data_IF_565368035567
#
_entry.id   IF_565368035567
#
_cell.length_a   1.000
_cell.length_b   1.000
_cell.length_c   1.000
_cell.angle_alpha   90.00
_cell.angle_beta   90.00
_cell.angle_gamma   90.00
#
_symmetry.space_group_name_H-M   'P 1'
#
loop_
_entity.id
_entity.type
_entity.pdbx_description
1 polymer ?
#
# COMPACT_ATOMS: atom_id res chain seq x y z
N UNK A 1 8.91 13.80 9.01
CA UNK A 1 7.53 13.23 8.43
C UNK A 1 6.66 13.92 10.22
N UNK A 2 5.11 14.27 9.71
CA UNK A 2 4.47 14.48 10.48
C UNK A 2 4.10 13.48 11.42
N UNK A 3 2.83 13.54 12.42
CA UNK A 3 2.84 12.63 13.33
C UNK A 3 1.94 11.45 12.66
N UNK A 4 0.77 11.89 11.81
CA UNK A 4 0.19 10.92 10.96
C UNK A 4 0.73 10.27 10.38
N UNK A 5 1.75 10.56 9.25
CA UNK A 5 2.73 9.80 8.61
C UNK A 5 3.67 8.68 9.21
N UNK A 6 4.00 9.19 10.57
CA UNK A 6 5.05 8.05 11.57
C UNK A 6 3.75 6.77 12.15
N UNK A 7 2.61 7.48 12.42
CA UNK A 7 1.50 6.19 12.88
C UNK A 7 0.73 5.48 11.74
N UNK A 8 0.93 5.91 10.38
CA UNK A 8 0.77 5.39 9.13
C UNK A 8 2.22 4.12 8.75
N UNK A 9 3.36 4.65 8.91
CA UNK A 9 4.08 3.92 8.83
C UNK A 9 4.58 2.83 9.62
N UNK A 10 4.16 2.97 10.99
CA UNK A 10 4.10 2.32 12.31
C UNK A 10 2.92 1.05 11.99
N UNK A 11 2.11 1.20 11.27
CA UNK A 11 0.51 0.73 11.05
C UNK A 11 0.98 -0.85 9.89
N UNK A 12 2.09 0.00 9.29
CA UNK A 12 2.09 -0.23 7.93
C UNK A 12 3.12 -1.42 8.09
N UNK A 13 4.29 -1.33 8.64
CA UNK A 13 5.17 -2.18 9.38
C UNK A 13 4.86 -3.24 10.11
N UNK A 14 3.89 -3.30 10.92
CA UNK A 14 3.00 -4.33 11.92
C UNK A 14 2.53 -4.86 10.77
N UNK A 15 1.31 -4.65 10.24
CA UNK A 15 0.75 -5.44 9.48
C UNK A 15 1.37 -5.80 8.22
N UNK A 16 2.86 -5.70 7.66
CA UNK A 16 3.35 -6.55 6.84
C UNK A 16 4.35 -7.11 7.91
N UNK A 17 4.50 -7.47 9.06
CA UNK A 17 4.87 -8.58 10.10
C UNK A 17 4.09 -9.74 10.24
N UNK A 18 2.94 -9.26 10.11
CA UNK A 18 1.55 -10.03 10.71
C UNK A 18 1.60 -11.44 9.15
N UNK A 19 1.45 -9.96 8.22
CA UNK A 19 0.90 -10.91 6.67
C UNK A 19 2.63 -11.80 6.79
N UNK A 20 3.62 -11.69 6.80
CA UNK A 20 4.96 -12.44 6.88
C UNK A 20 5.01 -13.72 7.43
N UNK A 21 4.27 -13.26 8.92
CA UNK A 21 4.11 -14.43 9.36
C UNK A 21 3.38 -15.31 8.93
N UNK A 22 1.84 -14.86 8.73
CA UNK A 22 0.79 -16.15 7.95
C UNK A 22 1.34 -16.51 6.71
N UNK A 23 2.27 -15.78 6.07
CA UNK A 23 2.35 -16.43 4.62
C UNK A 23 2.66 -17.83 4.39
N UNK A 24 3.89 -18.44 5.49
CA UNK A 24 4.45 -19.65 5.30
C UNK A 24 3.29 -20.53 6.03
N UNK A 25 2.15 -19.91 6.93
CA UNK A 25 1.80 -20.62 7.42
C UNK A 25 0.04 -21.28 6.60
N UNK A 26 -0.43 -20.74 5.76
CA UNK A 26 -1.07 -20.69 4.49
C UNK A 26 -0.78 -21.53 3.60
N UNK A 27 0.58 -21.55 3.45
CA UNK A 27 1.54 -22.19 2.31
C UNK A 27 1.88 -23.37 2.83
N UNK A 28 1.96 -23.83 4.42
CA UNK A 28 2.36 -24.96 4.93
C UNK A 28 0.86 -26.00 4.92
N UNK A 29 -0.25 -25.11 5.20
CA UNK A 29 -1.66 -26.12 5.19
C UNK A 29 -2.34 -26.00 4.18
N UNK A 30 -2.19 -25.22 3.39
CA UNK A 30 -3.27 -25.28 2.13
C UNK A 30 -2.53 -23.82 1.01
N UNK A 31 -2.43 -24.84 -0.31
CA UNK A 31 -1.72 -24.28 -1.52
C UNK A 31 -2.62 -23.71 -1.96
N UNK A 32 -3.76 -22.59 -1.18
CA UNK A 32 -4.65 -21.52 -1.88
C UNK A 32 -4.47 -20.25 -2.58
N UNK A 33 -2.93 -20.50 -3.47
CA UNK A 33 -2.93 -19.07 -3.84
C UNK A 33 -1.91 -19.71 -5.09
N UNK A 34 -1.22 -20.94 -5.09
CA UNK A 34 -0.45 -21.82 -5.90
C UNK A 34 -1.20 -22.63 -6.97
N UNK A 35 -1.92 -23.37 -6.28
CA UNK A 35 -3.15 -24.06 -7.00
C UNK A 35 -2.71 -24.01 -8.86
N UNK A 36 -3.29 -23.09 -9.30
CA UNK A 36 -3.36 -23.26 -10.45
C UNK A 36 -1.68 -22.79 -10.90
N UNK A 37 -1.09 -23.28 -10.25
CA UNK A 37 0.36 -23.43 -11.04
C UNK A 37 0.92 -24.97 -10.82
N UNK A 38 0.87 -25.44 -11.78
CA UNK A 38 1.66 -26.90 -11.68
C UNK A 38 2.50 -27.33 -10.89
N UNK A 39 2.58 -27.80 -9.65
CA UNK A 39 3.55 -28.24 -8.28
C UNK A 39 5.12 -28.74 -9.40
N UNK A 40 5.23 -29.09 -10.69
CA UNK A 40 6.41 -29.00 -11.16
C UNK A 40 7.02 -27.51 -11.55
N UNK A 41 6.02 -26.35 -12.07
CA UNK A 41 6.84 -25.17 -12.27
C UNK A 41 7.38 -24.89 -11.10
N UNK A 42 7.57 -24.85 -10.35
CA UNK A 42 8.00 -24.89 -9.11
C UNK A 42 8.71 -25.30 -7.95
N UNK A 43 9.19 -26.38 -8.13
CA UNK A 43 9.77 -27.52 -7.12
C UNK A 43 10.41 -26.31 -5.97
N UNK A 44 9.89 -26.72 -5.05
CA UNK A 44 10.50 -25.61 -3.79
C UNK A 44 9.74 -24.23 -3.32
N UNK A 45 8.40 -24.44 -3.97
CA UNK A 45 7.46 -23.20 -3.66
C UNK A 45 7.10 -23.07 -2.01
N UNK A 46 7.23 -24.30 -1.16
CA UNK A 46 7.51 -23.64 0.16
C UNK A 46 8.46 -23.05 0.92
N UNK A 47 9.79 -23.54 0.31
CA UNK A 47 11.24 -22.36 0.60
C UNK A 47 10.78 -20.77 0.10
N UNK A 48 10.28 -21.03 -0.78
CA UNK A 48 10.12 -19.34 -1.19
C UNK A 48 9.33 -18.97 -0.89
N UNK A 49 7.69 -19.65 -0.02
CA UNK A 49 7.00 -19.11 0.86
C UNK A 49 7.38 -18.77 2.18
N UNK A 50 8.66 -19.45 2.64
CA UNK A 50 8.93 -19.12 3.89
C UNK A 50 9.90 -17.83 3.65
N UNK A 51 10.72 -17.98 2.65
CA UNK A 51 12.02 -16.74 1.96
C UNK A 51 11.01 -15.82 2.16
N UNK A 52 9.69 -15.35 1.70
CA UNK A 52 9.24 -14.48 1.26
C UNK A 52 8.52 -14.02 2.79
N UNK A 53 7.98 -15.21 3.24
CA UNK A 53 7.38 -14.65 5.07
C UNK A 53 8.76 -13.36 6.02
N UNK A 54 9.96 -14.29 5.71
CA UNK A 54 11.27 -14.19 6.64
C UNK A 54 11.55 -12.32 6.18
N UNK A 55 11.38 -12.31 4.94
CA UNK A 55 11.85 -11.57 4.19
C UNK A 55 10.16 -10.47 4.65
N UNK A 56 9.37 -10.30 4.52
CA UNK A 56 8.35 -9.66 4.90
C UNK A 56 8.50 -9.34 6.36
N UNK A 57 8.60 -10.08 7.48
CA UNK A 57 9.05 -9.49 8.76
C UNK A 57 9.80 -8.64 9.14
N UNK A 58 11.25 -9.42 8.21
CA UNK A 58 12.65 -8.34 8.68
C UNK A 58 12.06 -6.83 7.81
N UNK A 59 11.24 -6.56 6.77
CA UNK A 59 11.35 -5.41 6.13
C UNK A 59 9.92 -4.38 7.00
N UNK A 60 8.90 -5.46 7.30
CA UNK A 60 8.15 -4.59 8.24
C UNK A 60 8.78 -4.39 9.78
N UNK A 61 9.43 -4.92 10.19
CA UNK A 61 10.04 -4.52 11.76
C UNK A 61 11.21 -3.64 11.43
N UNK A 62 11.88 -3.62 10.58
CA UNK A 62 12.73 -2.13 9.90
C UNK A 62 12.47 -1.15 9.81
N UNK A 63 10.70 -0.61 9.21
CA UNK A 63 9.81 -0.09 8.56
C UNK A 63 9.19 0.43 10.25
N UNK A 64 8.89 -0.34 10.78
CA UNK A 64 8.34 -0.11 11.82
C UNK A 64 9.48 0.72 13.31
N UNK A 65 10.26 0.14 13.91
CA UNK A 65 10.86 0.68 14.42
C UNK A 65 12.41 1.80 13.76
N UNK A 66 12.22 2.48 12.43
CA UNK A 66 12.65 3.48 12.01
C UNK A 66 14.65 3.13 11.35
N UNK A 67 14.58 1.97 11.50
CA UNK A 67 16.33 1.28 10.94
C UNK A 67 16.17 1.66 9.09
N UNK A 68 16.93 2.30 8.89
CA UNK A 68 17.05 2.64 7.40
C UNK A 68 15.62 2.18 6.50
N UNK A 69 14.77 2.73 7.27
CA UNK A 69 13.23 2.37 6.34
C UNK A 69 13.22 2.15 4.98
N UNK A 70 14.12 3.54 4.19
CA UNK A 70 13.73 4.06 2.52
C UNK A 70 14.27 2.96 1.84
N UNK A 71 15.39 2.13 2.77
CA UNK A 71 15.70 0.95 1.79
C UNK A 71 14.57 -0.43 1.56
N UNK A 72 14.23 -0.72 2.88
CA UNK A 72 13.33 -1.63 3.15
C UNK A 72 11.94 -1.42 2.25
N UNK A 73 11.84 -0.34 2.14
CA UNK A 73 10.30 0.17 1.60
C UNK A 73 10.61 -0.14 0.04
N UNK A 74 11.75 0.71 -0.31
CA UNK A 74 12.08 0.61 -1.91
C UNK A 74 11.94 -1.34 -2.41
N UNK A 75 12.69 -1.97 -1.38
CA UNK A 75 12.90 -3.47 -1.75
C UNK A 75 11.35 -4.11 -1.71
N UNK A 76 10.70 -3.51 -0.53
CA UNK A 76 9.09 -4.50 -0.06
C UNK A 76 8.40 -4.00 -1.47
N UNK A 77 8.53 -2.66 -1.64
CA UNK A 77 7.52 -2.21 -3.02
C UNK A 77 8.36 -3.17 -4.84
N UNK A 78 9.13 -3.30 -4.62
CA UNK A 78 10.14 -3.93 -4.90
C UNK A 78 9.24 -5.63 -5.41
N UNK A 79 9.07 -6.33 -4.22
CA UNK A 79 8.69 -7.69 -3.98
C UNK A 79 7.21 -7.60 -4.13
N UNK A 80 6.49 -6.87 -3.88
CA UNK A 80 5.17 -6.59 -4.26
C UNK A 80 4.94 -6.62 -5.65
N UNK A 81 5.67 -5.58 -6.27
CA UNK A 81 5.81 -5.33 -7.80
C UNK A 81 5.63 -6.22 -8.40
N UNK A 82 6.63 -7.50 -8.18
CA UNK A 82 6.85 -8.72 -8.90
C UNK A 82 6.42 -9.82 -8.49
N UNK A 83 5.44 -9.47 -7.38
CA UNK A 83 4.28 -10.29 -7.00
C UNK A 83 3.16 -10.07 -7.95
N UNK A 84 2.91 -8.78 -8.13
CA UNK A 84 1.57 -8.13 -8.65
C UNK A 84 1.80 -9.21 -9.83
N UNK A 85 3.24 -8.54 -10.47
CA UNK A 85 3.07 -8.67 -12.57
C UNK A 85 3.22 -9.99 -12.23
N UNK A 86 4.07 -11.53 -11.16
CA UNK A 86 4.16 -12.92 -12.26
C UNK A 86 2.92 -13.58 -10.95
N UNK A 87 2.49 -13.38 -10.25
CA UNK A 87 1.84 -13.89 -9.28
C UNK A 87 0.29 -14.24 -9.73
N UNK A 88 0.16 -12.34 -9.35
CA UNK A 88 -1.45 -12.42 -9.79
C UNK A 88 -2.02 -11.85 -10.64
N UNK A 89 -1.53 -10.87 -11.73
CA UNK A 89 -2.06 -11.26 -13.19
C UNK A 89 -1.92 -12.02 -13.89
N UNK A 90 -1.36 -13.06 -13.88
CA UNK A 90 -1.79 -14.43 -14.57
C UNK A 90 -2.85 -14.93 -14.16
N UNK A 91 -3.28 -14.76 -12.72
CA UNK A 91 -4.29 -15.53 -11.91
C UNK A 91 -5.84 -14.75 -12.51
N UNK A 92 -5.32 -13.26 -12.05
CA UNK A 92 -6.41 -12.54 -12.55
C UNK A 92 -7.01 -12.49 -14.41
N UNK A 93 -5.97 -12.56 -14.72
CA UNK A 93 -6.22 -13.03 -15.88
C UNK A 93 -6.86 -14.00 -16.54
N UNK A 94 -6.67 -15.14 -16.35
CA UNK A 94 -7.45 -16.46 -16.58
C UNK A 94 -8.88 -16.34 -15.94
N UNK A 95 -9.43 -15.64 -14.76
CA UNK A 95 -10.41 -15.40 -14.34
C UNK A 95 -11.05 -13.88 -13.87
N UNK A 96 -10.94 -13.43 -15.16
CA UNK A 96 -11.56 -11.65 -14.94
C UNK A 96 -12.44 -11.22 -14.60
N UNK A 97 -13.70 -12.39 -14.79
CA UNK A 97 -14.84 -12.08 -13.94
C UNK A 97 -15.18 -12.45 -12.15
N UNK A 98 -14.15 -12.80 -11.51
CA UNK A 98 -13.77 -13.08 -10.13
C UNK A 98 -13.52 -11.72 -9.70
N UNK A 99 -14.27 -10.88 -8.72
CA UNK A 99 -14.20 -10.00 -7.91
C UNK A 99 -12.74 -9.37 -6.57
N UNK A 100 -13.17 -11.26 -6.31
CA UNK A 100 -12.40 -11.55 -5.25
C UNK A 100 -10.26 -11.67 -5.57
N UNK A 101 -10.37 -11.97 -7.09
CA UNK A 101 -8.67 -12.30 -7.29
C UNK A 101 -8.67 -10.98 -8.03
N UNK A 102 -9.45 -9.95 -8.32
CA UNK A 102 -9.33 -8.24 -8.95
C UNK A 102 -8.62 -7.56 -7.57
N UNK A 103 -9.29 -7.90 -6.74
CA UNK A 103 -9.41 -7.45 -5.57
C UNK A 103 -7.80 -7.30 -4.65
N UNK A 104 -8.08 -8.64 -4.69
CA UNK A 104 -6.50 -9.34 -4.14
C UNK A 104 -5.21 -9.00 -4.76
N UNK A 105 -5.30 -8.67 -6.45
CA UNK A 105 -4.40 -8.31 -7.31
C UNK A 105 -4.01 -6.90 -7.18
N UNK A 106 -5.33 -5.83 -7.03
CA UNK A 106 -5.06 -4.21 -6.46
C UNK A 106 -4.88 -4.20 -5.60
N UNK A 107 -4.88 -5.03 -4.35
CA UNK A 107 -4.08 -5.12 -3.01
C UNK A 107 -2.62 -5.28 -2.83
N UNK A 108 -2.03 -6.07 -3.91
CA UNK A 108 -0.88 -6.35 -3.72
C UNK A 108 -0.05 -5.07 -4.28
N UNK A 109 -0.90 -4.54 -5.95
CA UNK A 109 -0.02 -3.62 -6.43
C UNK A 109 -0.31 -1.86 -5.57
N UNK A 110 -1.32 -2.19 -4.20
CA UNK A 110 -1.71 -0.75 -3.49
C UNK A 110 -0.55 -1.49 -2.53
N UNK A 111 0.00 -1.96 -2.09
CA UNK A 111 1.02 -1.87 -1.18
C UNK A 111 2.70 -1.54 -1.74
N UNK A 112 2.56 -2.21 -2.93
CA UNK A 112 3.67 -1.96 -3.77
C UNK A 112 3.66 0.04 -3.62
N UNK A 113 2.39 0.35 -3.96
CA UNK A 113 2.25 1.73 -3.81
C UNK A 113 2.54 2.15 -2.82
N UNK A 114 1.88 2.07 -1.90
CA UNK A 114 2.41 2.10 -0.35
C UNK A 114 3.36 2.28 0.19
N UNK A 115 4.19 1.37 0.18
CA UNK A 115 5.85 0.95 -0.09
C UNK A 115 6.64 2.21 -0.90
N UNK A 116 6.56 2.73 -2.00
CA UNK A 116 7.29 3.48 -2.74
C UNK A 116 6.72 4.42 -2.00
N UNK A 117 5.72 5.25 -1.95
CA UNK A 117 5.21 6.08 -1.41
C UNK A 117 5.52 6.28 -0.17
N UNK A 118 5.78 5.75 0.63
CA UNK A 118 6.42 5.79 2.12
C UNK A 118 8.38 5.79 1.93
N UNK A 119 8.63 5.07 0.82
CA UNK A 119 10.09 5.47 0.78
C UNK A 119 11.18 6.67 0.60
N UNK A 120 9.63 7.70 -0.70
CA UNK A 120 9.95 8.74 -1.08
C UNK A 120 9.83 9.49 -0.26
N UNK A 121 8.84 9.50 1.10
CA UNK A 121 8.26 10.67 2.41
C UNK A 121 9.64 10.15 3.03
N UNK A 122 10.42 9.92 3.31
CA UNK A 122 11.70 9.60 4.33
C UNK A 122 12.55 10.21 4.07
N UNK A 123 13.01 10.81 5.34
CA UNK A 123 14.34 11.89 4.79
C UNK A 123 15.38 11.27 4.19
N UNK A 124 16.15 11.60 3.78
CA UNK A 124 17.63 11.22 2.89
C UNK A 124 18.47 11.52 4.18
N UNK A 125 19.23 9.77 4.70
CA UNK A 125 20.43 9.86 4.90
C UNK A 125 21.69 10.16 4.24
N UNK A 126 22.10 11.29 5.19
CA UNK A 126 23.44 12.01 4.75
C UNK A 126 24.51 10.37 3.88
N UNK A 127 24.26 9.44 4.74
CA UNK A 127 25.39 8.70 4.45
C UNK A 127 24.45 7.54 3.22
N UNK A 128 23.59 7.60 2.77
CA UNK A 128 23.01 6.95 1.15
C UNK A 128 23.22 7.56 0.17
N UNK A 129 24.15 6.68 -0.60
CA UNK A 129 24.50 6.88 -1.99
C UNK A 129 23.52 7.95 -2.56
N UNK A 130 23.48 9.19 -3.01
CA UNK A 130 22.57 10.01 -4.29
C UNK A 130 22.09 9.48 -5.30
N UNK A 131 22.08 8.53 -6.04
CA UNK A 131 21.58 7.28 -6.44
C UNK A 131 20.19 6.57 -5.67
N UNK A 132 20.20 6.74 -4.74
CA UNK A 132 19.30 6.14 -4.00
C UNK A 132 17.65 7.10 -3.65
N UNK A 133 18.23 8.25 -3.77
CA UNK A 133 17.15 9.62 -3.36
C UNK A 133 16.64 9.54 -4.63
N UNK A 134 17.19 9.44 -5.78
CA UNK A 134 16.51 9.66 -7.03
C UNK A 134 15.93 8.13 -7.66
N UNK A 135 16.18 7.27 -7.07
CA UNK A 135 15.06 5.86 -6.94
C UNK A 135 13.97 6.11 -5.88
N UNK A 136 14.00 6.27 -4.84
CA UNK A 136 13.32 7.16 -4.02
C UNK A 136 12.02 7.96 -4.93
N UNK A 137 12.58 9.06 -5.24
CA UNK A 137 11.50 9.83 -5.86
C UNK A 137 10.97 9.19 -6.78
N UNK A 138 11.38 8.72 -7.87
CA UNK A 138 10.83 7.96 -8.76
C UNK A 138 10.07 7.31 -8.57
N UNK A 139 10.29 6.13 -7.54
CA UNK A 139 9.35 5.07 -6.78
C UNK A 139 8.29 5.62 -6.38
N UNK A 140 8.20 6.59 -5.80
CA UNK A 140 7.24 7.55 -4.84
C UNK A 140 6.05 8.02 -5.82
N UNK A 141 6.59 8.29 -7.31
CA UNK A 141 5.78 8.88 -8.31
C UNK A 141 5.36 7.64 -9.13
N UNK A 142 5.66 6.53 -8.91
CA UNK A 142 5.29 5.47 -9.98
C UNK A 142 4.37 4.77 -8.54
N UNK A 143 4.41 4.52 -7.37
CA UNK A 143 3.72 4.20 -6.26
C UNK A 143 2.87 4.85 -6.03
N UNK A 144 2.49 6.50 -6.18
CA UNK A 144 1.68 6.99 -6.11
C UNK A 144 0.19 6.91 -7.27
N UNK A 145 0.80 6.32 -8.54
CA UNK A 145 -0.25 6.19 -9.80
C UNK A 145 -0.54 4.93 -9.30
N UNK A 146 0.23 3.56 -8.48
CA UNK A 146 -0.06 2.25 -8.24
C UNK A 146 -1.55 2.37 -7.80
N UNK A 147 -1.07 3.34 -6.70
CA UNK A 147 -2.19 3.75 -5.48
C UNK A 147 -3.68 4.08 -5.96
N UNK A 148 -3.40 4.99 -7.02
CA UNK A 148 -4.35 5.76 -7.23
C UNK A 148 -5.10 4.90 -8.44
N UNK A 149 -4.72 3.91 -9.23
CA UNK A 149 -5.48 2.90 -9.39
C UNK A 149 -5.87 2.04 -9.26
N UNK A 150 -5.61 1.18 -7.53
CA UNK A 150 -6.30 0.31 -6.76
C UNK A 150 -6.75 0.63 -6.65
N UNK A 151 -7.18 2.01 -6.56
CA UNK A 151 -8.25 3.02 -5.50
C UNK A 151 -9.21 2.93 -6.29
N UNK A 152 -9.30 3.06 -7.54
CA UNK A 152 -9.98 3.45 -8.75
C UNK A 152 -10.84 2.29 -8.97
N UNK A 153 -10.17 1.17 -8.88
CA UNK A 153 -10.29 -0.24 -8.93
C UNK A 153 -11.56 -0.65 -7.61
N UNK A 154 -11.26 -0.60 -6.78
CA UNK A 154 -11.93 -1.22 -5.51
C UNK A 154 -13.33 -0.12 -5.32
N UNK A 155 -13.03 1.19 -5.94
CA UNK A 155 -14.49 1.94 -6.19
C UNK A 155 -15.40 0.87 -7.18
N UNK A 156 -14.75 0.79 -8.56
CA UNK A 156 -15.59 0.32 -9.38
C UNK A 156 -16.28 -1.11 -8.81
N UNK A 157 -15.22 -1.95 -7.87
CA UNK A 157 -15.66 -2.97 -7.81
C UNK A 157 -16.84 -3.45 -6.32
N UNK A 158 -17.21 -1.79 -5.81
CA UNK A 158 -18.00 -1.44 -5.07
C UNK A 158 -19.54 -1.32 -5.78
N UNK A 159 -19.57 -0.93 -6.94
CA UNK A 159 -20.48 -0.32 -7.48
C UNK A 159 -20.75 -1.83 -8.97
N UNK A 160 -19.90 -2.81 -9.06
CA UNK A 160 -20.41 -4.12 -10.11
C UNK A 160 -20.56 -5.00 -8.60
N UNK A 161 -20.18 -4.87 -7.81
CA UNK A 161 -20.27 -6.11 -7.00
C UNK A 161 -20.73 -5.78 -5.30
N UNK A 162 -21.81 -4.80 -5.81
CA UNK A 162 -22.90 -4.30 -3.95
C UNK A 162 -22.80 -5.14 -3.51
N UNK A 163 -24.02 -6.10 -4.08
CA UNK A 163 -24.49 -7.22 -3.46
C UNK A 163 -23.54 -7.82 -2.57
N UNK A 164 -22.43 -8.67 -2.98
CA UNK A 164 -21.02 -8.89 -2.37
C UNK A 164 -20.69 -8.24 -1.19
N UNK A 165 -20.44 -6.84 -2.34
CA UNK A 165 -19.96 -5.53 -0.48
C UNK A 165 -20.97 -5.85 0.49
N UNK A 166 -22.24 -5.28 0.36
CA UNK A 166 -23.56 -5.27 0.89
C UNK A 166 -22.92 -6.35 2.17
N UNK A 167 -22.94 -7.89 1.48
CA UNK A 167 -23.03 -8.82 2.27
C UNK A 167 -21.81 -9.22 3.08
N UNK A 168 -20.84 -7.98 3.54
CA UNK A 168 -19.29 -8.26 4.10
C UNK A 168 -20.28 -7.59 5.40
N UNK A 169 -20.76 -6.54 5.09
CA UNK A 169 -21.21 -5.58 6.53
C UNK A 169 -21.61 -6.55 7.34
N UNK A 170 -21.50 -5.89 8.50
CA UNK A 170 -22.19 -6.47 9.78
C UNK A 170 -23.71 -6.82 9.88
N UNK A 171 -23.94 -7.35 10.68
CA UNK A 171 -25.88 -7.49 10.29
C UNK A 171 -26.24 -6.55 11.28
N UNK A 172 -25.65 -6.04 12.50
CA UNK A 172 -26.55 -4.99 12.79
C UNK A 172 -26.19 -3.46 12.29
N UNK A 173 -25.60 -3.23 11.30
CA UNK A 173 -25.08 -1.90 10.68
C UNK A 173 -26.44 -2.20 9.52
N UNK A 174 -27.09 -0.89 9.51
CA UNK A 174 -28.39 -0.59 8.62
C UNK A 174 -28.01 -0.12 7.39
N UNK A 175 -29.17 -0.43 6.25
CA UNK A 175 -28.32 0.56 5.09
C UNK A 175 -27.21 -0.52 4.74
N UNK A 176 -27.03 -1.69 4.06
CA UNK A 176 -25.81 -2.37 3.70
C UNK A 176 -25.49 -1.22 2.41
N UNK A 177 -26.07 -1.38 1.51
CA UNK A 177 -26.01 -1.09 0.10
C UNK A 177 -25.54 0.95 0.22
N UNK A 178 -25.97 1.60 1.48
CA UNK A 178 -25.40 2.80 1.05
C UNK A 178 -24.21 2.81 1.51
N UNK A 179 -23.86 2.19 2.38
CA UNK A 179 -22.83 2.06 3.01
C UNK A 179 -21.51 1.42 1.93
N UNK A 180 -22.09 0.40 1.24
CA UNK A 180 -21.29 0.12 -0.22
C UNK A 180 -21.10 0.78 -0.98
N UNK A 181 -22.03 1.52 -1.28
CA UNK A 181 -21.93 3.03 -2.40
C UNK A 181 -21.13 3.98 -1.89
N UNK A 182 -21.51 4.47 -0.98
CA UNK A 182 -20.61 5.53 -0.09
C UNK A 182 -18.85 5.48 0.38
N UNK A 183 -18.79 3.74 0.34
CA UNK A 183 -16.94 3.61 0.77
C UNK A 183 -16.53 3.32 -1.26
N UNK A 184 -17.18 3.15 -1.51
CA UNK A 184 -16.81 3.38 -3.35
C UNK A 184 -17.01 4.24 -3.54
N UNK A 185 -17.63 5.56 -3.35
CA UNK A 185 -17.49 7.11 -4.29
C UNK A 185 -16.27 7.53 -3.42
N UNK A 186 -16.36 6.78 -1.73
CA UNK A 186 -14.98 7.14 -1.30
C UNK A 186 -13.50 6.89 -1.98
N UNK A 187 -13.68 5.78 -2.58
CA UNK A 187 -12.35 5.12 -3.26
C UNK A 187 -12.04 5.82 -4.66
N UNK A 188 -13.18 6.21 -5.05
CA UNK A 188 -13.28 6.69 -6.38
C UNK A 188 -13.01 8.56 -6.06
N UNK A 189 -13.02 8.76 -5.06
CA UNK A 189 -12.51 10.48 -5.10
C UNK A 189 -11.15 10.41 -4.15
N UNK A 190 -11.00 9.53 -3.39
CA UNK A 190 -9.26 9.20 -3.81
C UNK A 190 -8.27 9.09 -4.41
N UNK A 191 -8.60 8.05 -5.31
CA UNK A 191 -8.17 8.32 -6.34
C UNK A 191 -7.77 8.77 -7.38
N UNK A 192 -8.92 9.58 -8.00
CA UNK A 192 -8.80 10.89 -8.06
C UNK A 192 -7.72 12.59 -7.49
N UNK A 193 -8.08 12.24 -5.97
CA UNK A 193 -7.09 12.97 -5.10
C UNK A 193 -5.27 13.00 -5.26
N UNK A 194 -5.36 11.46 -5.44
CA UNK A 194 -3.87 10.80 -5.18
C UNK A 194 -3.30 11.30 -6.18
N UNK A 195 -4.22 10.90 -7.62
CA UNK A 195 -4.22 10.90 -9.01
C UNK A 195 -3.28 12.51 -9.37
N UNK A 196 -4.50 13.32 -9.16
CA UNK A 196 -4.14 14.58 -9.07
C UNK A 196 -3.30 15.61 -7.84
N UNK A 197 -3.17 15.21 -7.32
CA UNK A 197 -1.83 15.64 -5.87
C UNK A 197 -2.84 17.04 -5.23
N UNK A 198 -4.13 16.81 -5.68
CA UNK A 198 -5.39 17.59 -5.12
C UNK A 198 -5.77 17.34 -4.24
N UNK A 199 -5.49 17.97 -2.22
CA UNK A 199 -6.30 17.17 -1.33
C UNK A 199 -6.24 15.96 -1.43
N UNK A 200 -4.67 15.90 -1.74
CA UNK A 200 -4.45 14.39 -1.07
C UNK A 200 -3.69 14.01 0.69
N UNK A 201 -3.60 14.83 0.96
CA UNK A 201 -3.39 14.89 2.75
C UNK A 201 -5.07 14.04 3.05
N UNK A 202 -6.07 15.48 2.99
CA UNK A 202 -7.66 14.67 3.15
C UNK A 202 -7.96 13.60 2.62
N UNK A 203 -7.68 13.50 1.82
CA UNK A 203 -8.27 12.01 1.25
C UNK A 203 -7.57 11.08 1.40
N UNK A 204 -6.09 10.85 1.80
CA UNK A 204 -5.45 10.06 2.43
C UNK A 204 -6.22 9.61 3.66
N UNK A 205 -6.23 10.77 4.63
CA UNK A 205 -6.37 11.13 5.94
C UNK A 205 -7.87 10.13 5.90
N UNK A 206 -9.04 10.12 5.57
CA UNK A 206 -9.98 9.81 5.52
C UNK A 206 -10.60 8.46 4.86
N UNK A 207 -9.33 8.11 3.74
CA UNK A 207 -8.86 6.91 3.28
C UNK A 207 -8.51 5.81 4.29
N UNK A 208 -7.54 6.30 4.98
CA UNK A 208 -6.86 5.71 6.21
C UNK A 208 -7.99 5.24 7.21
N UNK A 209 -8.67 6.48 7.51
CA UNK A 209 -9.81 6.13 8.50
C UNK A 209 -10.66 5.28 8.33
N UNK A 210 -10.80 4.81 6.47
CA UNK A 210 -12.44 3.76 6.49
C UNK A 210 -11.17 2.18 6.50
N UNK A 211 -10.89 2.59 6.14
CA UNK A 211 -9.97 1.49 6.19
C UNK A 211 -9.81 0.28 7.44
N UNK A 212 -8.95 1.38 8.46
CA UNK A 212 -8.94 1.36 9.70
C UNK A 212 -10.50 0.85 10.44
N UNK A 213 -11.68 1.37 9.84
CA UNK A 213 -12.86 0.93 10.36
C UNK A 213 -13.22 -0.09 9.98
N UNK A 214 -13.21 -0.32 8.90
CA UNK A 214 -13.40 -1.58 7.63
C UNK A 214 -12.16 -3.07 8.82
N UNK A 215 -11.04 -3.00 8.68
CA UNK A 215 -10.07 -3.30 9.88
C UNK A 215 -10.93 -3.80 11.57
N UNK A 216 -11.46 -2.72 12.02
CA UNK A 216 -12.18 -2.91 13.24
C UNK A 216 -13.21 -3.54 13.60
N UNK A 217 -14.23 -2.74 12.43
CA UNK A 217 -15.62 -3.19 12.83
C UNK A 217 -16.21 -4.56 11.69
N UNK A 218 -15.77 -4.70 10.60
CA UNK A 218 -15.58 -5.72 10.03
C UNK A 218 -15.02 -7.16 10.52
N UNK A 219 -13.52 -6.50 10.55
CA UNK A 219 -13.04 -8.14 10.48
C UNK A 219 -12.63 -8.41 11.76
N UNK A 220 -12.11 -7.40 12.48
CA UNK A 220 -11.97 -7.99 14.32
C UNK A 220 -13.26 -8.49 14.97
N UNK A 221 -14.16 -8.24 14.37
CA UNK A 221 -15.39 -9.50 15.19
C UNK A 221 -15.35 -10.90 14.77
N UNK A 222 -15.27 -10.97 13.14
CA UNK A 222 -14.56 -12.42 12.51
C UNK A 222 -13.78 -12.46 12.77
N UNK A 223 -12.68 -11.96 13.46
CA UNK A 223 -11.32 -12.83 13.47
C UNK A 223 -12.04 -13.36 15.11
N UNK A 224 -12.20 -12.32 16.06
CA UNK A 224 -12.86 -13.08 17.19
C UNK A 224 -13.71 -14.39 17.39
N UNK A 225 -14.81 -14.78 16.00
CA UNK A 225 -15.56 -15.30 16.08
C UNK A 225 -15.11 -17.04 15.24
N UNK A 226 -13.45 -16.93 14.76
CA UNK A 226 -12.77 -17.51 13.87
C UNK A 226 -11.86 -17.63 13.89
N UNK A 227 -10.98 -17.85 15.14
CA UNK A 227 -9.49 -17.68 15.35
C UNK A 227 -8.41 -18.34 14.62
N UNK A 228 -9.02 -19.59 13.93
CA UNK A 228 -8.39 -20.08 12.84
C UNK A 228 -8.72 -19.92 11.49
N UNK A 229 -9.16 -19.15 11.17
CA UNK A 229 -9.69 -18.89 9.47
C UNK A 229 -8.61 -17.71 9.37
N UNK A 230 -7.76 -18.26 8.71
CA UNK A 230 -6.32 -17.58 8.15
C UNK A 230 -6.64 -16.62 6.84
N UNK A 231 -8.00 -17.03 6.23
CA UNK A 231 -8.60 -15.86 5.23
C UNK A 231 -8.91 -14.69 5.84
N UNK A 232 -9.79 -14.72 7.42
CA UNK A 232 -10.14 -13.31 8.06
C UNK A 232 -8.47 -13.06 8.68
N UNK A 233 -7.72 -13.74 9.17
CA UNK A 233 -6.56 -13.17 9.35
C UNK A 233 -5.90 -11.81 8.24
N UNK A 234 -6.07 -12.86 7.28
CA UNK A 234 -5.39 -12.06 5.92
C UNK A 234 -5.96 -10.94 6.10
N UNK A 235 -7.35 -10.89 5.55
CA UNK A 235 -8.25 -9.88 5.34
C UNK A 235 -8.30 -8.22 6.25
N UNK A 236 -8.14 -8.97 7.59
CA UNK A 236 -7.66 -7.75 8.32
C UNK A 236 -7.20 -7.03 8.16
N UNK A 237 -5.69 -8.01 8.48
CA UNK A 237 -4.32 -6.88 8.32
C UNK A 237 -3.70 -6.92 7.14
N UNK A 238 -4.60 -7.23 5.87
CA UNK A 238 -4.63 -6.21 4.39
C UNK A 238 -5.41 -4.84 4.62
N UNK A 239 -6.44 -4.93 5.22
CA UNK A 239 -7.05 -3.74 5.51
C UNK A 239 -6.70 -2.59 6.67
N UNK A 240 -5.53 -2.98 7.83
CA UNK A 240 -4.91 -2.41 8.27
C UNK A 240 -3.79 -1.88 7.70
N UNK A 241 -2.86 -2.50 6.42
CA UNK A 241 -1.85 -2.42 5.59
C UNK A 241 -2.60 -0.80 5.05
N UNK A 242 -3.19 -1.57 4.62
CA UNK A 242 -3.86 -0.49 3.82
C UNK A 242 -4.03 0.79 4.28
N UNK A 243 -4.77 1.32 5.62
CA UNK A 243 -5.06 2.07 6.42
C UNK A 243 -3.69 2.84 6.58
N UNK A 244 -1.94 2.17 6.73
CA UNK A 244 -1.16 2.34 7.07
C UNK A 244 -0.54 3.22 5.89
N UNK A 245 -0.75 2.46 4.65
CA UNK A 245 -0.64 2.97 3.38
C UNK A 245 -1.08 3.88 3.16
N UNK A 246 -2.48 4.38 3.53
CA UNK A 246 -2.77 5.45 3.34
C UNK A 246 -2.50 6.71 4.06
N UNK A 247 -2.10 6.39 5.53
CA UNK A 247 -1.61 7.78 6.02
C UNK A 247 -0.65 7.93 5.90
N UNK A 248 0.66 6.82 5.59
CA UNK A 248 1.62 7.39 4.74
C UNK A 248 1.82 8.19 3.46
N UNK A 249 0.48 8.21 2.64
CA UNK A 249 0.12 9.12 1.80
C UNK A 249 0.20 10.16 1.87
N UNK A 250 -0.51 10.83 2.75
CA UNK A 250 -0.79 11.73 3.49
C UNK A 250 0.55 12.82 3.38
N UNK A 251 1.82 11.79 3.71
CA UNK A 251 3.12 13.08 4.04
C UNK A 251 3.45 13.30 2.61
N UNK A 252 2.65 13.14 1.30
CA UNK A 252 3.39 13.55 -0.02
C UNK A 252 3.05 15.37 -0.05
N UNK A 253 1.75 15.16 0.48
CA UNK A 253 1.50 16.99 0.48
C UNK A 253 2.48 17.69 1.71
N UNK A 254 3.53 17.39 2.39
CA UNK A 254 4.28 17.80 3.00
C UNK A 254 5.90 18.25 2.71
N UNK A 255 6.14 17.22 2.02
CA UNK A 255 7.71 17.47 1.13
C UNK A 255 7.35 18.22 0.35
N UNK A 256 6.24 19.48 -0.28
CA UNK A 256 6.34 20.07 -1.11
C UNK A 256 6.63 21.36 -0.22
N UNK A 257 6.08 21.66 0.70
CA UNK A 257 6.26 22.79 1.57
C UNK A 257 7.53 23.25 2.19
N UNK A 258 8.11 22.09 2.20
CA UNK A 258 9.17 21.99 2.72
C UNK A 258 10.76 22.82 1.45
N UNK A 259 10.19 22.19 0.29
CA UNK A 259 11.29 22.43 -0.45
C UNK A 259 11.75 24.00 -0.85
N UNK A 260 12.92 24.39 -0.87
CA UNK A 260 13.21 25.81 -0.75
C UNK A 260 13.01 26.52 -1.82
N UNK A 261 11.97 27.43 -1.91
CA UNK A 261 11.87 28.36 -3.21
C UNK A 261 12.76 29.27 -3.66
N UNK A 262 14.16 28.74 -3.24
CA UNK A 262 15.62 29.39 -3.25
C UNK A 262 16.52 29.36 -4.59
N UNK A 263 15.77 28.62 -6.00
CA UNK A 263 16.39 28.34 -6.64
C UNK A 263 16.72 29.32 -7.93
N UNK A 264 15.55 30.08 -8.13
CA UNK A 264 14.84 31.00 -9.17
C UNK A 264 15.37 32.53 -9.64
N UNK A 265 15.72 33.16 -8.02
CA UNK A 265 16.34 34.49 -8.07
C UNK A 265 17.78 34.33 -8.23
N UNK A 266 19.07 33.16 -8.25
CA UNK A 266 20.66 33.78 -8.20
C UNK A 266 20.79 33.44 -9.43
N UNK A 267 19.64 33.68 -10.73
CA UNK A 267 20.24 33.45 -12.36
C UNK A 267 20.45 34.75 -12.74
N UNK A 268 19.98 36.00 -12.08
CA UNK A 268 20.22 37.31 -12.92
C UNK A 268 20.49 38.08 -11.92
N UNK A 269 21.90 37.96 -11.08
CA UNK A 269 22.81 38.90 -11.09
C UNK A 269 23.96 38.87 -12.06
N UNK A 270 23.59 39.58 -13.17
CA UNK A 270 25.55 39.74 -13.90
C UNK A 270 26.47 40.36 -13.33
N UNK A 271 27.87 40.17 -13.25
CA UNK A 271 29.06 41.17 -12.71
C UNK A 271 28.42 42.37 -13.52
N UNK A 272 28.14 43.17 -13.03
CA UNK A 272 28.92 44.32 -13.63
C UNK A 272 30.24 44.53 -13.48
N UNK A 273 30.84 44.70 -14.58
CA UNK A 273 32.82 44.52 -14.85
C UNK A 273 32.65 46.23 -14.11
N UNK A 274 33.73 46.70 -13.32
CA UNK A 274 34.06 47.80 -13.06
C UNK A 274 35.49 48.00 -14.47
N UNK A 275 35.09 49.26 -15.21
CA UNK A 275 35.45 49.84 -16.44
C UNK A 275 36.38 50.61 -15.52
N UNK A 276 37.93 50.70 -15.98
CA UNK A 276 39.35 51.16 -14.87
C UNK A 276 39.67 52.48 -15.95
N UNK A 277 39.57 53.64 -15.10
CA UNK A 277 40.75 54.12 -15.85
C UNK A 277 41.64 54.52 -14.86
#
# INVERSE_FOLDING_TARGET
>A
MDGITKYGRFLFGIAIVVLGIESPLIYAGHAAGLELLPQWILPGHAFLAYLAGVALIGAGIIIAIDIKPRSAAILLGGYFFLSFLFLRTPRMALILRDVGERTRAFETLALCGGAWVLAGTLPIDSTSARGWGIVADKAMELGRFFLAISMAVFGIDHFVADSLVAGLLPSWLPWHFFWAYLTGFGFIAAAVAIATRKYVRLAAILLGLMFFSVAVLVHAPRLATHLTDSDEWSSGFMALAMAGTALVTSGIATNRATAPTGSLTARNASPSCPGGS
#
